data_IF_437806955647
#
_entry.id   IF_437806955647
#
_cell.length_a   1.000
_cell.length_b   1.000
_cell.length_c   1.000
_cell.angle_alpha   90.00
_cell.angle_beta   90.00
_cell.angle_gamma   90.00
#
_symmetry.space_group_name_H-M   'P 1'
#
loop_
_entity.id
_entity.type
_entity.pdbx_description
1 polymer ?
#
# COMPACT_ATOMS: atom_id res chain seq x y z
N UNK A 1 0.41 -11.10 6.08
CA UNK A 1 0.36 -10.07 5.14
C UNK A 1 -0.55 -10.71 3.80
N UNK A 2 -1.84 -9.62 3.53
CA UNK A 2 -2.18 -10.21 2.49
C UNK A 2 -2.18 -9.31 1.37
N UNK A 3 -1.66 -9.57 0.04
CA UNK A 3 -1.20 -9.45 -1.15
C UNK A 3 -2.44 -9.02 -1.74
N UNK A 4 -2.12 -8.37 -3.26
CA UNK A 4 -3.26 -8.29 -4.38
C UNK A 4 -2.16 -7.98 -5.60
N UNK A 5 -3.22 -7.91 -6.91
CA UNK A 5 -2.57 -7.72 -8.25
C UNK A 5 -3.22 -6.06 -8.46
N UNK A 6 -2.40 -5.77 -8.89
CA UNK A 6 -2.97 -4.27 -9.93
C UNK A 6 -3.36 -4.57 -10.95
N UNK A 7 -3.83 -3.34 -11.38
CA UNK A 7 -4.60 -3.49 -12.73
C UNK A 7 -3.61 -3.95 -14.40
N UNK A 8 -2.52 -3.73 -13.75
CA UNK A 8 -1.20 -4.01 -14.79
C UNK A 8 -0.60 -5.26 -14.59
N UNK A 9 -0.76 -6.57 -14.01
CA UNK A 9 -0.50 -7.48 -13.14
C UNK A 9 0.77 -7.37 -12.34
N UNK A 10 0.43 -6.07 -11.66
CA UNK A 10 2.07 -6.14 -10.81
C UNK A 10 1.39 -6.84 -9.15
N UNK A 11 2.19 -7.25 -8.54
CA UNK A 11 1.94 -7.58 -7.45
C UNK A 11 2.22 -6.56 -6.51
N UNK A 12 1.31 -6.08 -5.46
CA UNK A 12 1.38 -5.38 -3.85
C UNK A 12 1.39 -5.78 -2.85
N UNK A 13 2.66 -5.41 -2.19
CA UNK A 13 2.71 -6.04 -0.82
C UNK A 13 2.56 -5.33 0.02
N UNK A 14 1.90 -5.27 1.31
CA UNK A 14 2.12 -4.64 2.34
C UNK A 14 3.32 -4.46 2.47
N UNK A 15 4.67 -4.11 3.31
CA UNK A 15 5.93 -4.40 3.85
C UNK A 15 5.66 -3.23 5.03
N UNK A 16 4.71 -4.48 5.72
CA UNK A 16 3.88 -4.13 7.47
C UNK A 16 5.07 -3.13 8.16
N UNK A 17 6.39 -4.09 8.10
CA UNK A 17 7.42 -3.41 9.03
C UNK A 17 7.67 -2.21 8.59
N UNK A 18 7.58 -2.00 7.75
CA UNK A 18 7.92 -0.27 6.85
C UNK A 18 7.07 0.78 6.90
N UNK A 19 6.06 0.01 7.19
CA UNK A 19 4.84 0.62 6.71
C UNK A 19 4.77 1.64 5.23
N UNK A 20 4.37 0.99 4.52
CA UNK A 20 4.27 1.19 3.07
C UNK A 20 3.95 0.02 2.32
N UNK A 21 3.50 0.12 1.38
CA UNK A 21 2.98 -0.67 0.22
C UNK A 21 4.01 -0.63 -0.92
N UNK A 22 4.66 -2.37 -1.05
CA UNK A 22 5.79 -2.38 -2.15
C UNK A 22 5.16 -2.69 -3.34
N UNK A 23 5.51 -2.77 -4.43
CA UNK A 23 5.18 -3.52 -6.08
C UNK A 23 6.53 -4.07 -6.29
N UNK A 24 5.91 -5.02 -6.73
CA UNK A 24 6.42 -6.09 -7.47
C UNK A 24 6.16 -6.26 -9.28
N UNK A 25 7.45 -5.85 -9.79
CA UNK A 25 6.68 -6.05 -11.57
C UNK A 25 6.68 -7.62 -11.95
N UNK A 26 6.01 -8.11 -12.78
CA UNK A 26 6.43 -9.72 -13.31
C UNK A 26 8.06 -9.83 -13.53
N UNK A 27 8.75 -9.03 -13.94
CA UNK A 27 10.50 -9.10 -14.19
C UNK A 27 10.82 -9.35 -12.88
N UNK A 28 10.24 -9.17 -11.45
CA UNK A 28 10.83 -9.09 -10.29
C UNK A 28 11.91 -7.90 -9.70
N UNK A 29 11.06 -6.71 -10.11
CA UNK A 29 11.44 -5.60 -10.08
C UNK A 29 10.67 -4.76 -8.41
N UNK A 30 11.37 -4.52 -7.36
CA UNK A 30 10.45 -4.05 -6.25
C UNK A 30 11.06 -2.41 -5.91
N UNK A 31 9.90 -2.04 -5.97
CA UNK A 31 9.57 -0.54 -5.82
C UNK A 31 8.36 0.15 -4.99
N UNK A 32 8.70 1.40 -4.31
CA UNK A 32 7.57 1.57 -3.34
C UNK A 32 6.24 1.68 -4.22
N UNK A 33 5.39 1.25 -3.03
CA UNK A 33 3.84 2.31 -4.30
C UNK A 33 3.08 3.19 -3.63
N UNK A 34 3.09 3.20 -2.49
CA UNK A 34 2.10 3.77 -1.45
C UNK A 34 3.28 4.23 0.16
N UNK A 35 2.69 4.90 0.67
CA UNK A 35 3.72 5.22 1.82
C UNK A 35 4.90 5.61 2.40
N UNK A 36 5.07 5.56 3.18
CA UNK A 36 6.37 6.57 3.44
C UNK A 36 7.47 5.07 4.48
N UNK A 37 8.49 5.07 3.46
CA UNK A 37 9.26 3.68 4.42
C UNK A 37 9.58 4.30 5.66
N UNK A 38 9.23 3.60 6.68
CA UNK A 38 9.79 3.67 8.46
C UNK A 38 9.44 4.80 8.76
N UNK A 39 8.53 5.58 8.66
CA UNK A 39 8.01 6.31 9.04
C UNK A 39 6.07 6.23 9.00
N UNK A 40 5.99 5.90 9.98
CA UNK A 40 4.59 5.16 10.39
C UNK A 40 3.62 6.58 10.56
N UNK A 41 2.56 6.74 10.57
CA UNK A 41 1.61 7.69 10.41
C UNK A 41 0.01 7.40 10.17
N UNK A 42 -0.49 8.69 9.87
CA UNK A 42 -2.09 8.49 9.74
C UNK A 42 -2.59 9.69 9.16
N UNK A 43 -1.86 9.44 7.36
CA UNK A 43 -2.06 10.89 6.66
C UNK A 43 -2.53 10.47 5.59
N UNK A 44 -3.78 11.09 4.83
CA UNK A 44 -4.34 10.45 3.93
C UNK A 44 -3.66 11.49 2.63
N UNK A 45 -4.06 11.12 1.31
CA UNK A 45 -3.77 11.64 0.38
C UNK A 45 -3.44 10.54 -1.10
N UNK A 46 -2.26 11.10 -1.94
CA UNK A 46 -2.10 10.10 -2.89
C UNK A 46 -0.92 9.77 -2.41
N UNK A 47 -0.33 8.60 -3.45
CA UNK A 47 0.24 7.31 -3.07
C UNK A 47 1.31 7.58 -2.27
N UNK A 48 2.19 9.06 -2.99
CA UNK A 48 3.20 9.43 -2.17
C UNK A 48 3.18 10.30 -0.90
N UNK A 49 2.37 10.49 -0.79
CA UNK A 49 1.62 11.80 0.60
C UNK A 49 1.12 10.40 1.34
N UNK A 50 0.92 9.38 1.48
CA UNK A 50 0.06 8.45 2.75
C UNK A 50 1.02 8.16 3.53
N UNK A 51 0.75 8.45 4.67
CA UNK A 51 1.32 7.10 5.94
C UNK A 51 0.00 6.37 6.27
N UNK A 52 1.09 5.14 6.49
CA UNK A 52 0.24 4.31 7.19
C UNK A 52 1.24 3.59 8.59
N UNK A 53 0.65 2.81 9.33
CA UNK A 53 1.12 2.36 10.25
C UNK A 53 0.90 0.80 10.24
N UNK A 54 2.14 -0.05 10.22
CA UNK A 54 1.48 -1.63 10.15
C UNK A 54 0.91 -2.21 8.97
N UNK A 55 0.74 -2.03 7.67
CA UNK A 55 -0.35 -1.74 6.98
C UNK A 55 -0.38 -3.89 6.69
N UNK A 56 -1.50 -4.39 6.95
CA UNK A 56 -1.70 -5.38 6.80
C UNK A 56 -2.15 -6.51 5.34
N UNK A 57 -3.21 -5.47 5.13
CA UNK A 57 -3.65 -6.39 3.45
C UNK A 57 -3.63 -5.37 2.54
N UNK A 58 -3.84 -5.74 1.24
CA UNK A 58 -4.31 -4.41 0.42
C UNK A 58 -5.05 -4.87 -0.83
N UNK A 59 -6.08 -4.71 -1.31
CA UNK A 59 -6.71 -4.82 -2.46
C UNK A 59 -7.28 -3.62 -3.16
N UNK A 60 -7.43 -4.21 -4.55
CA UNK A 60 -7.98 -3.00 -5.16
C UNK A 60 -9.23 -3.54 -5.82
N UNK A 61 -9.99 -1.45 -6.10
CA UNK A 61 -11.38 -1.21 -6.09
C UNK A 61 -11.33 -0.26 -7.15
N UNK A 62 -11.85 -0.25 -8.24
CA UNK A 62 -11.96 0.92 -9.30
C UNK A 62 -10.26 0.97 -9.05
N UNK A 63 -10.34 2.33 -9.13
CA UNK A 63 -8.98 3.03 -9.16
C UNK A 63 -8.47 3.49 -8.07
N UNK A 64 -8.86 2.67 -7.17
CA UNK A 64 -8.64 2.60 -5.48
C UNK A 64 -7.67 1.70 -4.94
N UNK A 65 -6.95 1.95 -4.59
CA UNK A 65 -6.12 0.95 -3.26
C UNK A 65 -6.86 0.95 -2.35
N UNK A 66 -7.07 0.02 -1.59
CA UNK A 66 -7.63 -0.65 0.07
C UNK A 66 -6.88 -0.63 0.25
N UNK A 67 -6.48 -0.34 1.89
CA UNK A 67 -5.52 -0.42 2.57
C UNK A 67 -5.99 -1.10 4.18
N UNK A 68 -5.54 -2.01 4.55
CA UNK A 68 -6.51 -2.72 5.68
C UNK A 68 -4.94 -1.94 6.79
N UNK A 69 -5.15 -0.80 7.39
CA UNK A 69 -3.75 -0.05 8.18
C UNK A 69 -4.47 -0.77 9.07
N UNK A 70 -3.53 -2.03 9.63
CA UNK A 70 -3.45 -2.64 11.05
C UNK A 70 -3.05 -1.80 12.56
N UNK A 71 -1.76 -1.05 12.30
CA UNK A 71 -1.84 0.35 13.57
C UNK A 71 -2.58 1.17 14.13
N UNK A 72 -3.45 2.00 12.76
CA UNK A 72 -4.42 2.83 12.73
C UNK A 72 -5.56 2.33 13.20
N UNK A 73 -6.67 1.36 12.96
CA UNK A 73 -7.06 0.22 13.33
C UNK A 73 -8.15 1.21 12.46
N UNK A 74 -8.03 0.78 11.07
CA UNK A 74 -8.93 1.36 10.14
C UNK A 74 -8.44 0.62 8.73
N UNK A 75 -9.52 0.85 7.71
CA UNK A 75 -9.45 0.83 6.35
C UNK A 75 -8.97 2.25 6.07
N UNK A 76 -7.93 2.60 5.17
CA UNK A 76 -7.72 3.55 4.01
C UNK A 76 -7.96 3.44 2.72
N UNK A 77 -8.17 4.09 1.79
CA UNK A 77 -8.64 4.24 0.50
C UNK A 77 -7.48 5.03 0.02
N UNK A 78 -6.88 4.85 -1.14
CA UNK A 78 -5.78 5.79 -1.84
C UNK A 78 -6.35 6.25 -2.92
N UNK A 79 -6.32 7.07 -3.26
CA UNK A 79 -6.88 7.07 -4.61
C UNK A 79 -5.27 7.12 -6.03
N UNK A 80 -5.69 6.25 -6.86
CA UNK A 80 -4.51 5.75 -7.99
C UNK A 80 -4.85 6.49 -9.52
N UNK A 81 -3.92 7.54 -9.74
CA UNK A 81 -4.29 8.02 -11.07
C UNK A 81 -3.40 7.94 -11.95
#
# INVERSE_FOLDING_TARGET
STPCLDPEGNLLIPDKMNHCIRKITPEGEVTLYAGQPQKSGHTDGLPDKAKFYEPEAVTFSGNALIVADRGNHCVRNVVIE
#
